data_IF_303694385454
#
_entry.id   IF_303694385454
#
_cell.length_a   1.000
_cell.length_b   1.000
_cell.length_c   1.000
_cell.angle_alpha   90.00
_cell.angle_beta   90.00
_cell.angle_gamma   90.00
#
_symmetry.space_group_name_H-M   'P 1'
#
loop_
_entity.id
_entity.type
_entity.pdbx_description
1 polymer ?
#
# COMPACT_ATOMS: atom_id res chain seq x y z
N UNK A 1 -6.41 -12.65 -6.35
CA UNK A 1 -6.50 -11.25 -5.23
C UNK A 1 -5.48 -10.42 -5.57
N UNK A 2 -5.93 -8.89 -5.00
CA UNK A 2 -5.43 -7.58 -5.23
C UNK A 2 -4.54 -7.73 -4.29
N UNK A 3 -3.32 -8.30 -4.18
CA UNK A 3 -1.65 -8.34 -2.89
C UNK A 3 -1.78 -7.00 -2.49
N UNK A 4 -1.87 -6.11 -3.03
CA UNK A 4 -1.53 -4.44 -2.97
C UNK A 4 -2.78 -4.29 -1.32
N UNK A 5 -4.18 -4.14 -2.13
CA UNK A 5 -5.00 -4.37 -0.78
C UNK A 5 -5.18 -5.17 0.05
N UNK A 6 -3.77 -6.42 0.32
CA UNK A 6 -4.08 -7.10 1.71
C UNK A 6 -2.34 -6.71 2.62
N UNK A 7 -1.24 -6.00 2.11
CA UNK A 7 -0.62 -5.87 2.95
C UNK A 7 -0.53 -3.95 2.87
N UNK A 8 -0.40 -4.18 4.22
CA UNK A 8 -0.32 -2.82 4.87
C UNK A 8 0.71 -2.34 5.82
N UNK A 9 1.01 -0.96 5.70
CA UNK A 9 1.88 -0.45 6.47
C UNK A 9 1.48 -0.29 8.04
N UNK A 10 1.43 -0.36 8.90
CA UNK A 10 0.92 0.27 10.38
C UNK A 10 1.88 1.22 10.82
N UNK A 11 0.84 2.15 10.88
CA UNK A 11 1.66 3.82 11.57
C UNK A 11 0.92 4.21 13.08
N UNK A 12 2.20 4.88 13.68
CA UNK A 12 1.74 5.10 14.91
C UNK A 12 1.02 6.32 14.21
N UNK A 13 -0.25 7.12 15.35
CA UNK A 13 -1.25 8.37 15.17
C UNK A 13 -0.67 9.29 16.19
N UNK A 14 0.04 10.15 16.10
CA UNK A 14 0.95 10.69 16.87
C UNK A 14 -0.20 12.06 17.61
N UNK A 15 -1.96 11.58 17.13
CA UNK A 15 -3.12 12.52 17.84
C UNK A 15 -3.39 11.73 19.15
N UNK A 16 -3.77 10.54 18.67
CA UNK A 16 -4.35 9.80 19.66
C UNK A 16 -3.52 8.28 20.48
N UNK A 17 -1.92 8.11 19.70
CA UNK A 17 -1.57 7.31 20.28
C UNK A 17 -1.49 5.54 19.89
N UNK A 18 -2.78 5.61 19.12
CA UNK A 18 -3.18 4.19 18.15
C UNK A 18 -2.31 4.17 16.97
N UNK A 19 -3.11 2.75 16.61
CA UNK A 19 -2.12 2.29 15.29
C UNK A 19 -3.06 2.33 14.08
N UNK A 20 -2.46 2.76 13.34
CA UNK A 20 -3.76 2.67 12.00
C UNK A 20 -2.54 2.28 11.18
N UNK A 21 -3.48 1.32 9.67
CA UNK A 21 -2.93 1.05 8.55
C UNK A 21 -3.11 1.77 6.99
N UNK A 22 -2.20 1.11 6.65
CA UNK A 22 -2.20 1.76 5.30
C UNK A 22 -1.73 1.49 4.41
N UNK A 23 -2.60 0.86 3.37
CA UNK A 23 -2.11 -0.51 2.41
C UNK A 23 -1.40 -0.15 1.33
N UNK A 24 -0.83 -0.95 0.63
CA UNK A 24 0.39 -0.35 -0.32
C UNK A 24 -0.56 0.28 -1.93
N UNK A 25 -2.21 -0.10 -1.92
CA UNK A 25 -2.73 0.34 -2.89
C UNK A 25 -2.81 1.64 -2.45
N UNK A 26 -3.39 2.14 -1.15
CA UNK A 26 -2.98 3.60 -0.65
C UNK A 26 -2.34 4.42 -0.80
N UNK A 27 -1.19 3.85 -0.79
CA UNK A 27 0.07 4.27 -1.31
C UNK A 27 0.34 4.78 -2.40
N UNK A 28 -0.09 3.36 -3.44
CA UNK A 28 0.39 3.71 -4.72
C UNK A 28 -0.83 4.82 -5.45
N UNK A 29 -1.68 4.74 -5.27
CA UNK A 29 -3.04 5.81 -5.36
C UNK A 29 -2.44 7.33 -5.16
N UNK A 30 -1.94 7.62 -4.00
CA UNK A 30 -1.34 8.93 -3.33
C UNK A 30 -0.21 9.26 -3.89
N UNK A 31 1.03 8.62 -4.37
CA UNK A 31 1.81 8.51 -5.55
C UNK A 31 1.11 9.66 -7.14
N UNK A 32 0.08 8.52 -7.23
CA UNK A 32 -0.28 8.77 -8.49
C UNK A 32 -1.21 10.05 -8.68
N UNK A 33 -1.77 10.54 -7.49
CA UNK A 33 -2.44 11.97 -7.43
C UNK A 33 -1.54 13.04 -7.61
N UNK A 34 -0.18 12.70 -6.76
CA UNK A 34 1.23 13.61 -6.96
C UNK A 34 1.03 14.01 -8.07
N UNK A 35 1.69 12.50 -8.88
CA UNK A 35 2.29 13.01 -10.15
C UNK A 35 1.03 13.35 -11.21
N UNK A 36 -0.47 13.29 -11.23
CA UNK A 36 -1.33 14.06 -11.94
C UNK A 36 -1.84 15.48 -11.49
N UNK A 37 -1.26 16.04 -10.24
CA UNK A 37 -1.32 17.06 -10.04
C UNK A 37 -2.29 17.46 -9.10
N UNK A 38 -2.02 17.63 -7.91
CA UNK A 38 -3.26 18.06 -6.81
C UNK A 38 -4.43 19.04 -7.32
N UNK A 39 -5.79 18.90 -7.19
CA UNK A 39 -6.46 19.91 -7.14
C UNK A 39 -6.09 20.79 -5.72
N UNK A 40 -5.70 20.53 -5.02
CA UNK A 40 -5.94 20.89 -3.75
C UNK A 40 -4.69 22.25 -3.53
N UNK A 41 -5.27 23.27 -2.96
CA UNK A 41 -4.05 24.80 -3.12
C UNK A 41 -3.52 23.76 -2.07
N UNK A 42 -1.40 25.02 -3.00
CA UNK A 42 -0.25 24.54 -2.46
C UNK A 42 -0.42 24.73 -0.90
N UNK A 43 -1.19 25.33 -0.05
CA UNK A 43 -1.17 25.90 1.35
C UNK A 43 -1.88 24.92 2.07
N UNK A 44 -2.50 23.78 1.80
CA UNK A 44 -2.96 22.64 2.94
C UNK A 44 -2.00 21.22 2.63
N UNK A 45 -0.82 21.93 2.35
CA UNK A 45 0.69 20.13 2.55
C UNK A 45 0.18 20.04 4.04
N UNK A 46 0.03 20.42 4.77
CA UNK A 46 0.37 19.27 6.04
C UNK A 46 -1.38 18.80 6.68
N UNK A 47 -2.37 18.83 5.62
CA UNK A 47 -3.73 18.36 5.64
C UNK A 47 -4.09 17.05 4.59
N UNK A 48 -3.12 17.46 3.81
CA UNK A 48 -3.46 16.54 2.26
C UNK A 48 -2.74 15.02 2.92
N UNK A 49 -3.49 13.89 2.92
CA UNK A 49 -3.45 12.60 2.97
C UNK A 49 -2.65 12.12 2.10
N UNK A 50 -2.27 12.45 0.92
CA UNK A 50 -1.32 11.90 -0.22
C UNK A 50 -0.08 12.18 -0.04
N UNK A 51 0.12 13.40 0.37
CA UNK A 51 1.64 13.81 0.65
C UNK A 51 1.79 12.84 1.78
N UNK A 52 1.28 12.59 2.84
CA UNK A 52 1.80 11.66 4.03
C UNK A 52 1.70 10.27 4.09
N UNK A 53 1.24 9.73 2.75
CA UNK A 53 1.54 8.39 2.51
C UNK A 53 2.46 8.11 1.00
N UNK A 54 2.65 9.02 0.29
CA UNK A 54 3.04 8.82 -1.08
C UNK A 54 4.97 8.52 -0.79
N UNK A 55 5.50 9.19 0.35
CA UNK A 55 6.64 8.60 0.69
C UNK A 55 6.66 7.18 1.28
N UNK A 56 5.83 6.67 1.93
CA UNK A 56 5.99 5.46 2.79
C UNK A 56 6.88 4.23 2.14
N UNK A 57 6.63 4.06 0.68
CA UNK A 57 7.46 2.80 0.09
C UNK A 57 7.16 3.59 -1.78
N UNK A 58 8.72 2.90 -1.88
CA UNK A 58 8.97 3.55 -3.50
C UNK A 58 8.04 2.97 -4.19
N UNK A 59 7.38 3.47 -5.21
CA UNK A 59 7.07 3.08 -6.16
C UNK A 59 7.19 1.32 -7.14
N UNK A 60 8.28 1.65 -7.15
CA UNK A 60 9.02 0.64 -8.31
C UNK A 60 8.88 -0.94 -7.75
N UNK A 61 9.17 -0.52 -5.78
CA UNK A 61 9.13 -1.57 -5.00
C UNK A 61 7.56 -2.35 -5.06
N UNK A 62 6.74 -0.81 -5.06
CA UNK A 62 5.02 -1.73 -4.86
C UNK A 62 5.16 -2.65 -5.87
N UNK A 63 4.95 -1.81 -7.17
CA UNK A 63 5.10 -2.19 -8.69
C UNK A 63 5.68 -3.46 -8.89
N UNK A 64 6.94 -3.94 -8.44
CA UNK A 64 7.56 -5.01 -8.18
C UNK A 64 7.02 -6.00 -7.69
N UNK A 65 6.74 -5.69 -6.06
CA UNK A 65 5.97 -6.75 -5.49
C UNK A 65 4.62 -7.75 -5.77
N UNK A 66 3.64 -6.53 -6.91
CA UNK A 66 2.56 -7.10 -7.90
C UNK A 66 2.82 -7.66 -8.70
N UNK A 67 3.86 -7.47 -9.40
CA UNK A 67 4.69 -8.21 -10.79
C UNK A 67 4.77 -9.69 -10.54
N UNK A 68 5.32 -9.63 -9.36
CA UNK A 68 6.17 -11.25 -8.96
C UNK A 68 4.90 -12.23 -8.17
N UNK A 69 3.94 -11.03 -7.16
CA UNK A 69 3.09 -11.87 -7.11
C UNK A 69 2.08 -12.58 -8.10
N UNK A 70 2.03 -11.71 -9.55
CA UNK A 70 1.33 -12.28 -9.83
C UNK A 70 2.03 -13.17 -10.84
N UNK A 71 2.91 -13.49 -10.95
CA UNK A 71 3.78 -14.73 -11.64
C UNK A 71 3.85 -15.79 -10.40
N UNK A 72 4.05 -15.61 -9.19
CA UNK A 72 3.59 -17.29 -8.79
C UNK A 72 2.11 -17.26 -8.31
N UNK A 73 1.33 -16.52 -8.87
CA UNK A 73 0.16 -16.97 -8.74
C UNK A 73 -0.58 -17.88 -10.05
N UNK A 74 0.38 -16.87 -11.57
CA UNK A 74 0.51 -18.08 -12.57
C UNK A 74 0.64 -19.21 -12.02
N UNK A 75 1.62 -19.06 -12.14
CA UNK A 75 2.94 -20.47 -11.72
C UNK A 75 2.30 -21.69 -10.76
N UNK A 76 1.62 -21.37 -9.96
CA UNK A 76 0.88 -21.70 -8.95
C UNK A 76 -0.33 -22.66 -9.52
N UNK A 77 -1.08 -21.66 -10.64
CA UNK A 77 -2.21 -22.08 -10.89
C UNK A 77 -2.53 -22.98 -11.84
N UNK A 78 -1.17 -22.93 -12.55
CA UNK A 78 -0.47 -24.21 -13.61
C UNK A 78 -0.96 -25.51 -13.25
N UNK A 79 -0.93 -25.84 -11.69
CA UNK A 79 -0.82 -27.13 -11.07
C UNK A 79 -2.05 -27.44 -10.01
N UNK A 80 -2.53 -26.18 -10.22
CA UNK A 80 -4.28 -26.39 -9.59
C UNK A 80 -4.07 -25.77 -8.20
N UNK A 81 -3.34 -25.08 -8.16
CA UNK A 81 -2.96 -24.80 -6.61
C UNK A 81 -2.97 -23.30 -6.76
N UNK A 82 -3.17 -22.88 -5.28
CA UNK A 82 -3.82 -21.79 -5.25
C UNK A 82 -1.99 -21.17 -4.26
N UNK A 83 -2.28 -19.80 -4.30
CA UNK A 83 -1.33 -19.15 -3.58
C UNK A 83 -2.14 -18.22 -2.26
N UNK A 84 -1.65 -18.83 -1.02
CA UNK A 84 -1.64 -18.12 0.46
C UNK A 84 -1.56 -17.01 1.06
N UNK A 85 -1.91 -16.00 1.60
CA UNK A 85 -1.12 -15.29 2.27
C UNK A 85 -1.83 -15.67 3.55
N UNK A 86 -0.34 -15.77 4.56
CA UNK A 86 -0.38 -16.48 6.01
C UNK A 86 -0.28 -15.09 7.01
N UNK A 87 -1.10 -14.56 7.58
CA UNK A 87 -1.00 -13.27 8.55
C UNK A 87 0.01 -13.40 9.57
N UNK A 88 0.35 -12.60 10.28
CA UNK A 88 1.35 -12.63 11.32
C UNK A 88 0.56 -11.46 12.43
N UNK A 89 -0.53 -11.63 12.77
CA UNK A 89 -0.55 -10.64 13.51
C UNK A 89 0.07 -10.85 14.58
N UNK A 90 0.63 -9.57 15.10
CA UNK A 90 1.13 -9.28 16.25
C UNK A 90 0.23 -9.10 17.54
N UNK A 91 -0.34 -8.96 18.57
CA UNK A 91 -1.64 -8.84 19.41
C UNK A 91 -1.27 -7.39 19.86
N UNK A 92 -2.16 -6.87 20.19
CA UNK A 92 -2.83 -6.08 20.90
C UNK A 92 -1.86 -5.56 22.20
#
# INVERSE_FOLDING_TARGET
>A
MDILEVIAVELPCNACGDRYEVTLKQILLSQQMLHDGCPIPAHYTTECPPLHYADLADRELIEGLNRTWLELEARVGRVGARLLLRGGQKKS
#
